data_IF_565748799802
#
_entry.id   IF_565748799802
#
_cell.length_a   1.000
_cell.length_b   1.000
_cell.length_c   1.000
_cell.angle_alpha   90.00
_cell.angle_beta   90.00
_cell.angle_gamma   90.00
#
_symmetry.space_group_name_H-M   'P 1'
#
loop_
_entity.id
_entity.type
_entity.pdbx_description
1 polymer ?
#
# COMPACT_ATOMS: atom_id res chain seq x y z
N UNK A 1 -3.08 27.92 -82.67
CA UNK A 1 -2.63 27.80 -82.01
C UNK A 1 -3.57 28.37 -80.56
N UNK A 2 -4.14 27.31 -79.95
CA UNK A 2 -4.50 28.17 -78.82
C UNK A 2 -3.48 26.97 -77.48
N UNK A 3 -2.64 27.89 -77.18
CA UNK A 3 -2.00 27.51 -75.83
C UNK A 3 -3.10 27.31 -74.46
N UNK A 4 -3.70 26.50 -73.87
CA UNK A 4 -3.74 25.78 -72.92
C UNK A 4 -2.50 25.75 -72.05
N UNK A 5 -3.20 26.63 -71.18
CA UNK A 5 -2.56 27.02 -69.50
C UNK A 5 -3.23 26.23 -68.74
N UNK A 6 -3.00 25.07 -68.41
CA UNK A 6 -3.58 24.19 -67.26
C UNK A 6 -2.85 24.53 -65.95
N UNK A 7 -3.33 25.54 -64.83
CA UNK A 7 -2.63 25.66 -63.90
C UNK A 7 -2.97 24.54 -62.92
N UNK A 8 -2.36 23.12 -62.36
CA UNK A 8 -2.87 22.88 -61.34
C UNK A 8 -2.48 23.45 -60.19
N UNK A 9 -3.34 23.85 -59.23
CA UNK A 9 -3.62 23.99 -57.79
C UNK A 9 -3.19 23.23 -56.87
N UNK A 10 -1.72 22.68 -56.57
CA UNK A 10 -1.46 21.97 -55.23
C UNK A 10 -1.97 22.61 -54.08
N UNK A 11 -3.24 22.61 -53.57
CA UNK A 11 -3.10 22.80 -52.06
C UNK A 11 -2.18 21.96 -51.49
N UNK A 12 -1.30 22.52 -50.75
CA UNK A 12 -0.37 22.21 -49.66
C UNK A 12 -0.88 22.01 -48.27
N UNK A 13 -1.99 21.27 -48.00
CA UNK A 13 -2.33 21.15 -46.24
C UNK A 13 -0.68 21.74 -45.39
N UNK A 14 -1.06 22.42 -45.25
CA UNK A 14 -0.08 23.37 -44.46
C UNK A 14 -0.59 22.92 -43.16
N UNK A 15 -0.09 21.97 -42.20
CA UNK A 15 -0.18 21.66 -41.13
C UNK A 15 0.31 22.79 -39.87
N UNK A 16 -1.24 23.39 -39.38
CA UNK A 16 -1.34 24.75 -38.32
C UNK A 16 -0.89 24.08 -37.51
N UNK A 17 0.32 24.85 -36.59
CA UNK A 17 0.74 24.66 -35.29
C UNK A 17 0.13 23.72 -33.83
N UNK A 18 -1.41 24.88 -34.04
CA UNK A 18 -2.71 24.18 -33.54
C UNK A 18 -2.91 22.59 -33.68
N UNK A 19 -2.58 21.81 -35.25
CA UNK A 19 -3.28 20.65 -35.31
C UNK A 19 -1.72 19.90 -35.17
N UNK A 20 -0.58 20.56 -35.23
CA UNK A 20 0.09 19.46 -34.64
C UNK A 20 -0.12 19.60 -33.20
N UNK A 21 -0.20 20.34 -32.35
CA UNK A 21 -0.04 19.80 -31.29
C UNK A 21 -1.47 19.19 -30.47
N UNK A 22 -2.73 19.50 -31.64
CA UNK A 22 -3.54 18.26 -30.92
C UNK A 22 -2.98 16.86 -31.37
N UNK A 23 -2.72 16.88 -32.32
CA UNK A 23 -2.48 15.46 -33.16
C UNK A 23 -1.26 15.17 -31.99
N UNK A 24 -0.17 15.97 -31.10
CA UNK A 24 0.81 15.57 -30.03
C UNK A 24 -0.49 15.17 -28.53
N UNK A 25 -1.15 15.33 -28.93
CA UNK A 25 -2.15 15.50 -27.37
C UNK A 25 -2.41 13.81 -27.38
N UNK A 26 -3.15 13.41 -29.03
CA UNK A 26 -3.73 12.78 -29.08
C UNK A 26 -2.92 11.27 -29.07
N UNK A 27 -1.66 11.57 -29.16
CA UNK A 27 -0.61 10.16 -28.99
C UNK A 27 0.00 9.98 -27.91
N UNK A 28 -0.23 11.04 -26.82
CA UNK A 28 -0.39 10.96 -25.22
C UNK A 28 -0.72 9.54 -24.60
N UNK A 29 0.10 9.59 -23.56
CA UNK A 29 -1.07 8.37 -22.74
C UNK A 29 -1.68 9.10 -21.54
N UNK A 30 -2.87 8.51 -21.18
CA UNK A 30 -4.15 9.11 -19.95
C UNK A 30 -2.84 9.57 -18.70
N UNK A 31 -1.99 9.36 -18.68
CA UNK A 31 -1.24 9.48 -17.39
C UNK A 31 0.01 10.47 -18.25
N UNK A 32 0.14 10.94 -19.33
CA UNK A 32 1.07 11.61 -19.42
C UNK A 32 0.42 12.92 -19.89
N UNK A 33 -0.99 13.15 -20.25
CA UNK A 33 -1.55 13.79 -20.95
C UNK A 33 -2.73 14.44 -19.26
N UNK A 34 -2.27 13.75 -18.30
CA UNK A 34 -2.81 14.57 -16.72
C UNK A 34 -1.63 15.23 -16.65
N UNK A 35 -0.30 14.75 -16.58
CA UNK A 35 0.83 15.31 -15.48
C UNK A 35 1.11 16.57 -16.66
N UNK A 36 1.08 16.61 -17.69
CA UNK A 36 0.74 17.86 -18.99
C UNK A 36 -0.26 19.12 -18.51
N UNK A 37 -1.65 18.61 -18.38
CA UNK A 37 -2.70 19.64 -17.75
C UNK A 37 -1.84 19.78 -16.89
N UNK A 38 -1.34 19.17 -15.64
CA UNK A 38 -1.05 19.77 -14.13
C UNK A 38 0.25 20.86 -14.09
N UNK A 39 1.13 20.60 -15.47
CA UNK A 39 2.17 21.51 -15.49
C UNK A 39 1.40 22.86 -16.17
N UNK A 40 0.70 22.60 -17.09
CA UNK A 40 -0.23 23.90 -17.83
C UNK A 40 -0.68 24.78 -16.86
N UNK A 41 -1.39 24.06 -15.77
CA UNK A 41 -2.31 24.50 -14.39
C UNK A 41 -1.45 25.57 -13.66
N UNK A 42 -0.27 24.77 -13.38
CA UNK A 42 0.55 25.35 -12.68
C UNK A 42 1.48 26.83 -13.34
N UNK A 43 1.58 26.74 -14.38
CA UNK A 43 2.05 27.84 -15.12
C UNK A 43 1.12 29.14 -15.27
N UNK A 44 -0.10 28.59 -15.38
CA UNK A 44 -1.38 29.89 -15.53
C UNK A 44 -2.13 29.69 -14.24
N UNK A 45 -2.48 30.76 -13.26
CA UNK A 45 -2.99 31.07 -12.26
C UNK A 45 -4.77 30.84 -12.54
N UNK A 46 -4.79 31.55 -14.25
CA UNK A 46 -6.43 31.71 -14.55
C UNK A 46 -6.89 30.06 -14.76
N UNK A 47 -5.99 28.87 -14.86
CA UNK A 47 -6.51 28.12 -14.91
C UNK A 47 -6.66 26.29 -13.56
N UNK A 48 -8.08 26.24 -13.41
CA UNK A 48 -8.33 25.33 -12.33
C UNK A 48 -7.81 23.92 -13.11
N UNK A 49 -7.67 22.97 -12.71
CA UNK A 49 -8.25 21.04 -12.69
C UNK A 49 -8.81 20.75 -12.36
N UNK A 50 -9.84 20.36 -12.65
CA UNK A 50 -11.17 19.92 -12.03
C UNK A 50 -10.81 18.03 -12.09
N UNK A 51 -10.02 17.50 -10.96
CA UNK A 51 -10.29 16.23 -10.80
C UNK A 51 -11.56 15.69 -10.79
N UNK A 52 -12.30 14.46 -11.65
CA UNK A 52 -13.35 14.02 -11.57
C UNK A 52 -13.41 13.24 -10.36
N UNK A 53 -12.72 13.12 -8.97
CA UNK A 53 -13.09 13.00 -7.91
C UNK A 53 -13.98 14.11 -6.70
N UNK A 54 -13.45 15.22 -7.30
CA UNK A 54 -14.34 16.57 -6.34
C UNK A 54 -15.53 16.94 -6.92
N UNK A 55 -16.46 16.07 -8.01
CA UNK A 55 -17.42 16.31 -9.09
C UNK A 55 -19.35 15.54 -8.23
N UNK A 56 -18.41 14.21 -7.02
CA UNK A 56 -19.38 13.50 -6.31
C UNK A 56 -19.74 14.26 -5.04
N UNK A 57 -18.67 15.14 -4.03
CA UNK A 57 -19.15 15.37 -3.09
C UNK A 57 -20.16 16.74 -3.09
N UNK A 58 -20.28 17.17 -4.14
CA UNK A 58 -21.42 18.16 -4.27
C UNK A 58 -23.12 18.13 -4.97
N UNK A 59 -22.95 16.97 -5.41
CA UNK A 59 -24.80 16.82 -5.29
C UNK A 59 -25.90 16.07 -4.15
N UNK A 60 -24.65 15.82 -3.29
CA UNK A 60 -25.55 15.50 -1.56
C UNK A 60 -25.80 16.49 -0.75
N UNK A 61 -25.48 17.97 -0.95
CA UNK A 61 -26.19 19.03 0.01
C UNK A 61 -27.32 18.90 -0.42
N UNK A 62 -27.86 18.98 0.47
CA UNK A 62 -29.73 19.21 1.11
C UNK A 62 -29.68 20.69 1.10
N UNK A 63 -30.88 21.77 0.43
CA UNK A 63 -30.57 22.81 0.68
C UNK A 63 -31.38 23.83 2.05
N UNK A 64 -31.75 22.64 3.46
CA UNK A 64 -32.23 22.86 3.84
C UNK A 64 -31.05 22.94 5.42
N UNK A 65 -30.30 23.64 5.43
CA UNK A 65 -29.52 23.49 6.71
C UNK A 65 -28.03 24.67 7.04
N UNK A 66 -28.95 25.60 6.25
CA UNK A 66 -27.86 27.58 6.85
C UNK A 66 -28.17 27.67 8.30
N UNK A 67 -27.29 26.77 9.49
CA UNK A 67 -27.09 27.91 10.49
C UNK A 67 -26.01 26.73 11.31
N UNK A 68 -24.32 27.56 11.39
CA UNK A 68 -23.84 27.89 11.90
C UNK A 68 -23.01 26.81 12.69
N UNK A 69 -22.08 25.78 11.77
CA UNK A 69 -21.22 24.99 12.32
C UNK A 69 -19.86 24.63 11.37
N UNK A 70 -19.27 25.81 11.03
CA UNK A 70 -18.10 25.92 10.13
C UNK A 70 -16.94 25.45 10.89
N UNK A 71 -16.82 25.09 12.10
CA UNK A 71 -15.47 25.18 12.76
C UNK A 71 -15.09 24.23 13.32
N UNK A 72 -16.16 22.66 13.57
CA UNK A 72 -15.82 21.42 14.05
C UNK A 72 -15.34 20.58 12.83
N UNK A 73 -15.90 20.48 11.22
CA UNK A 73 -15.15 19.69 10.70
C UNK A 73 -13.88 19.77 9.76
N UNK A 74 -13.15 20.88 9.60
CA UNK A 74 -12.35 21.51 9.41
C UNK A 74 -11.02 20.61 10.94
N UNK A 75 -11.63 20.67 12.09
CA UNK A 75 -10.91 19.84 13.47
C UNK A 75 -10.77 18.29 13.09
N UNK A 76 -12.27 17.99 13.15
CA UNK A 76 -12.44 16.70 13.23
C UNK A 76 -11.85 15.98 11.67
N UNK A 77 -11.55 16.59 10.50
CA UNK A 77 -11.30 16.70 9.09
C UNK A 77 -9.56 16.21 9.74
N UNK A 78 -8.66 17.13 10.52
CA UNK A 78 -7.24 17.25 10.77
C UNK A 78 -7.17 16.29 12.02
N UNK A 79 -8.11 15.97 12.76
CA UNK A 79 -7.91 14.95 14.07
C UNK A 79 -7.77 13.19 13.50
N UNK A 80 -9.06 13.39 12.05
CA UNK A 80 -8.92 12.09 11.62
C UNK A 80 -7.55 11.90 10.74
N UNK A 81 -7.21 12.62 10.31
CA UNK A 81 -5.45 12.98 9.70
C UNK A 81 -4.80 12.29 10.33
N UNK A 82 -4.44 13.02 11.63
CA UNK A 82 -3.55 13.07 12.85
C UNK A 82 -3.72 11.58 13.40
N UNK A 83 -5.14 10.75 13.26
CA UNK A 83 -4.87 9.80 14.11
C UNK A 83 -4.83 8.15 13.13
N UNK A 84 -3.96 8.65 11.97
CA UNK A 84 -3.47 7.40 10.85
C UNK A 84 -2.38 7.71 10.64
N UNK A 85 -1.37 8.21 11.68
CA UNK A 85 -0.13 7.35 11.71
C UNK A 85 -0.01 6.08 10.88
N UNK A 86 0.76 6.14 9.68
CA UNK A 86 0.80 4.66 9.38
C UNK A 86 1.74 3.96 10.13
N UNK A 87 1.93 3.43 11.11
CA UNK A 87 3.19 2.69 11.48
C UNK A 87 3.66 1.58 10.63
N UNK A 88 4.66 1.94 9.82
CA UNK A 88 4.89 0.82 9.42
C UNK A 88 5.49 -0.65 10.49
N UNK A 89 5.47 -1.82 10.40
CA UNK A 89 6.30 -2.80 10.84
C UNK A 89 7.33 -2.62 11.39
N UNK A 90 8.67 -1.74 10.73
CA UNK A 90 9.90 -1.62 11.22
C UNK A 90 9.71 -0.36 12.09
N UNK A 91 8.76 0.52 12.06
CA UNK A 91 8.38 1.91 12.70
C UNK A 91 8.18 1.08 14.11
N UNK A 92 7.23 0.52 14.31
CA UNK A 92 6.83 -0.07 15.18
C UNK A 92 7.85 -1.25 16.22
N UNK A 93 8.57 -1.93 15.74
CA UNK A 93 9.52 -2.71 16.09
C UNK A 93 10.40 -1.60 16.88
N UNK A 94 10.74 -0.68 16.02
CA UNK A 94 11.89 0.02 16.50
C UNK A 94 12.01 1.18 17.92
N UNK A 95 10.04 1.45 17.66
CA UNK A 95 9.62 1.94 18.94
C UNK A 95 9.50 1.10 19.95
N UNK A 96 9.42 -0.37 20.12
CA UNK A 96 9.27 -1.51 21.25
C UNK A 96 11.09 -1.30 21.19
N UNK A 97 11.86 -1.51 20.65
CA UNK A 97 13.33 -1.23 20.89
C UNK A 97 14.27 -0.47 21.55
N UNK A 98 12.97 0.78 21.16
CA UNK A 98 13.46 2.17 22.33
C UNK A 98 13.43 2.23 23.71
N UNK A 99 12.29 1.49 23.80
CA UNK A 99 12.05 1.03 25.36
C UNK A 99 12.40 0.26 25.93
N UNK A 100 13.45 -0.75 25.82
CA UNK A 100 14.28 -1.86 26.15
C UNK A 100 15.48 -1.16 26.53
N UNK A 101 16.22 -1.67 27.60
CA UNK A 101 17.40 -1.23 27.83
C UNK A 101 18.53 -2.48 27.43
N UNK A 102 19.27 -1.45 26.10
CA UNK A 102 19.86 -2.46 25.27
C UNK A 102 21.56 -2.07 24.99
N UNK A 103 22.33 -2.84 25.03
CA UNK A 103 23.59 -2.19 24.24
C UNK A 103 23.73 -1.66 23.17
N UNK A 104 23.92 -0.67 22.79
CA UNK A 104 24.49 0.08 21.93
C UNK A 104 24.89 -1.11 20.81
N UNK A 105 25.30 -1.91 20.82
CA UNK A 105 25.81 -3.14 19.62
C UNK A 105 24.96 -4.03 19.29
N UNK A 106 23.98 -4.22 20.38
CA UNK A 106 22.70 -4.71 20.02
C UNK A 106 21.37 -4.18 19.30
N UNK A 107 21.64 -2.97 19.59
CA UNK A 107 20.67 -2.02 18.66
C UNK A 107 20.94 -1.81 17.71
N UNK A 108 22.47 -1.71 17.05
CA UNK A 108 22.51 -1.92 15.87
C UNK A 108 22.47 -3.04 15.06
N UNK A 109 22.62 -4.01 15.69
CA UNK A 109 22.22 -5.75 15.23
C UNK A 109 20.55 -5.67 14.69
N UNK A 110 19.97 -5.33 15.80
CA UNK A 110 18.57 -5.01 15.88
C UNK A 110 17.61 -4.62 14.61
N UNK A 111 18.70 -3.15 14.55
CA UNK A 111 18.46 -2.43 13.87
C UNK A 111 18.28 -2.83 12.54
N UNK A 112 19.36 -3.72 12.07
CA UNK A 112 19.67 -4.35 10.64
C UNK A 112 18.72 -5.30 10.13
N UNK A 113 18.65 -6.26 11.70
CA UNK A 113 17.12 -7.67 11.26
C UNK A 113 15.71 -6.69 11.15
N UNK A 114 15.94 -5.76 11.73
CA UNK A 114 14.32 -5.16 11.84
C UNK A 114 13.99 -4.64 10.07
N UNK A 115 15.08 -4.51 10.02
CA UNK A 115 14.93 -3.71 8.25
C UNK A 115 15.09 -4.36 7.51
N UNK A 116 15.71 -5.91 7.72
CA UNK A 116 15.82 -6.68 6.90
C UNK A 116 14.65 -7.88 6.74
N UNK A 117 13.26 -7.43 7.78
CA UNK A 117 11.95 -8.12 7.23
C UNK A 117 11.58 -8.12 6.40
N UNK A 118 10.75 -9.01 5.84
CA UNK A 118 9.74 -8.58 4.83
C UNK A 118 8.46 -8.22 5.92
N UNK A 119 7.47 -7.72 4.13
CA UNK A 119 5.86 -7.13 4.81
C UNK A 119 4.92 -7.97 5.47
N UNK A 120 5.55 -9.10 5.71
CA UNK A 120 5.00 -10.50 6.39
C UNK A 120 5.58 -11.08 7.78
N UNK A 121 6.35 -9.99 7.63
CA UNK A 121 7.70 -9.93 9.48
C UNK A 121 7.88 -11.32 9.62
N UNK A 122 8.82 -12.06 8.29
CA UNK A 122 9.58 -13.18 8.28
C UNK A 122 10.85 -12.44 7.97
N UNK A 123 12.11 -13.08 8.34
CA UNK A 123 13.40 -13.18 8.02
C UNK A 123 13.86 -13.69 7.00
N UNK A 124 13.51 -13.35 5.81
CA UNK A 124 14.30 -14.46 4.77
C UNK A 124 16.08 -14.40 4.42
N UNK A 125 16.45 -13.55 5.55
CA UNK A 125 18.44 -13.66 5.42
C UNK A 125 18.62 -15.26 6.24
N UNK A 126 19.74 -15.96 5.90
CA UNK A 126 20.42 -16.36 6.70
C UNK A 126 21.25 -16.04 7.57
N UNK A 127 21.88 -16.80 9.02
CA UNK A 127 22.79 -15.97 9.40
C UNK A 127 24.18 -15.62 8.79
N UNK A 128 24.40 -16.12 8.09
CA UNK A 128 25.42 -15.81 7.37
C UNK A 128 25.58 -14.46 6.63
N UNK A 129 24.63 -14.39 5.99
CA UNK A 129 23.83 -13.07 5.48
C UNK A 129 23.97 -11.89 6.05
N UNK A 130 23.29 -11.85 7.37
CA UNK A 130 23.33 -10.71 8.74
C UNK A 130 24.57 -10.48 8.92
N UNK A 131 25.38 -12.21 9.03
CA UNK A 131 26.90 -11.76 9.72
C UNK A 131 27.48 -10.77 8.64
N UNK A 132 27.09 -10.84 6.83
CA UNK A 132 28.08 -10.08 6.06
C UNK A 132 27.52 -8.34 6.62
N UNK A 133 26.02 -8.48 6.66
CA UNK A 133 25.24 -6.99 6.97
C UNK A 133 25.97 -6.27 7.80
N UNK A 134 26.49 -7.03 9.36
CA UNK A 134 26.68 -6.34 10.25
C UNK A 134 28.35 -5.88 10.18
N UNK A 135 29.20 -6.79 9.36
CA UNK A 135 30.68 -6.28 8.99
C UNK A 135 31.00 -4.64 8.93
N UNK A 136 29.94 -3.59 8.61
CA UNK A 136 30.67 -2.36 8.60
C UNK A 136 30.62 -1.61 10.09
N UNK A 137 29.62 -2.56 11.42
CA UNK A 137 29.96 -1.64 12.67
C UNK A 137 30.91 -1.65 13.27
N UNK A 138 31.20 -0.96 14.03
CA UNK A 138 32.37 -0.70 14.85
C UNK A 138 32.96 -1.69 15.64
N UNK A 139 32.54 -3.00 16.20
CA UNK A 139 32.97 -4.32 16.61
C UNK A 139 32.38 -5.27 15.72
N UNK A 140 33.15 -6.07 16.11
CA UNK A 140 32.95 -7.25 15.21
C UNK A 140 31.98 -8.15 15.96
N UNK A 141 30.46 -8.26 15.46
CA UNK A 141 29.78 -9.22 15.46
C UNK A 141 30.05 -10.59 15.48
N UNK A 142 29.49 -11.16 16.79
CA UNK A 142 29.48 -12.97 16.59
C UNK A 142 28.54 -13.59 16.48
N UNK A 143 28.18 -14.67 15.74
CA UNK A 143 27.14 -15.62 15.65
C UNK A 143 26.21 -15.59 16.98
N UNK A 144 26.81 -15.66 17.90
CA UNK A 144 25.81 -15.84 19.68
C UNK A 144 25.22 -13.96 19.48
N UNK A 145 25.63 -13.38 19.04
CA UNK A 145 25.02 -11.57 19.12
C UNK A 145 23.67 -12.02 18.40
N UNK A 146 23.99 -12.31 17.11
CA UNK A 146 22.69 -12.40 16.35
C UNK A 146 22.03 -13.38 16.45
N UNK A 147 22.09 -14.26 17.63
CA UNK A 147 20.86 -15.27 17.55
C UNK A 147 20.58 -14.49 19.06
N UNK A 148 21.04 -13.68 19.63
CA UNK A 148 20.91 -13.48 20.87
C UNK A 148 19.61 -12.08 20.47
N UNK A 149 20.04 -11.29 19.67
CA UNK A 149 19.42 -10.33 19.63
C UNK A 149 18.19 -10.80 18.73
N UNK A 150 17.93 -11.66 17.85
CA UNK A 150 16.88 -12.43 17.08
C UNK A 150 15.92 -12.68 18.20
N UNK A 151 16.46 -13.41 18.98
CA UNK A 151 15.65 -13.73 19.97
C UNK A 151 14.92 -13.00 20.88
N UNK A 152 16.00 -11.64 20.83
CA UNK A 152 14.81 -10.47 21.29
C UNK A 152 14.05 -10.15 20.70
N UNK A 153 13.84 -9.93 19.45
CA UNK A 153 12.68 -9.35 18.46
C UNK A 153 12.13 -10.10 18.17
N UNK A 154 11.75 -11.54 18.52
CA UNK A 154 10.74 -13.00 18.46
C UNK A 154 10.27 -12.41 19.47
N UNK A 155 10.43 -12.01 20.85
CA UNK A 155 9.97 -11.94 21.76
C UNK A 155 8.75 -10.13 21.72
N UNK A 156 9.43 -9.60 20.88
CA UNK A 156 8.43 -8.53 20.32
C UNK A 156 7.22 -8.65 20.23
N UNK A 157 6.48 -7.31 20.02
CA UNK A 157 4.71 -7.53 19.49
C UNK A 157 5.39 -7.04 17.46
N UNK A 158 4.61 -7.65 17.13
CA UNK A 158 3.07 -8.35 17.20
C UNK A 158 4.09 -10.33 16.90
N UNK A 159 3.61 -10.78 17.56
CA UNK A 159 4.19 -12.49 17.96
C UNK A 159 4.35 -12.92 17.22
N UNK A 160 5.68 -13.75 16.57
CA UNK A 160 5.95 -14.52 15.64
C UNK A 160 6.87 -13.45 14.52
N UNK A 161 7.22 -12.35 14.68
CA UNK A 161 8.22 -11.51 13.60
C UNK A 161 9.27 -12.48 14.06
N UNK A 162 10.40 -12.26 13.18
CA UNK A 162 11.83 -12.91 12.88
C UNK A 162 12.25 -14.20 12.79
N UNK A 163 10.53 -14.93 12.11
CA UNK A 163 10.80 -16.08 11.63
C UNK A 163 11.18 -16.16 10.46
N UNK A 164 11.67 -17.49 10.11
CA UNK A 164 12.77 -17.70 8.89
C UNK A 164 11.43 -18.53 8.18
N UNK A 165 10.47 -19.07 8.61
CA UNK A 165 9.23 -19.66 8.13
C UNK A 165 8.42 -20.02 8.99
N UNK A 166 7.31 -20.46 8.19
CA UNK A 166 5.26 -20.61 8.65
C UNK A 166 5.96 -21.78 10.45
N UNK A 167 6.35 -22.53 10.12
CA UNK A 167 6.63 -23.62 11.09
C UNK A 167 7.45 -22.81 12.50
N UNK A 168 8.59 -22.05 11.99
CA UNK A 168 9.04 -21.06 13.09
C UNK A 168 8.09 -19.93 14.07
N UNK A 169 7.29 -19.38 13.06
CA UNK A 169 6.68 -18.52 13.36
C UNK A 169 5.14 -19.06 14.26
N UNK A 170 4.58 -20.24 13.66
CA UNK A 170 3.82 -20.80 14.40
C UNK A 170 4.12 -20.97 16.17
N UNK A 171 5.44 -21.61 16.16
CA UNK A 171 6.17 -22.38 17.42
C UNK A 171 6.52 -21.38 18.24
N UNK A 172 6.92 -20.52 17.50
CA UNK A 172 6.98 -19.09 18.76
C UNK A 172 5.53 -18.75 19.74
N UNK A 173 4.88 -18.40 18.39
CA UNK A 173 3.42 -17.58 19.10
C UNK A 173 2.79 -19.10 20.06
N UNK A 174 3.10 -19.82 19.55
CA UNK A 174 2.68 -21.31 20.67
C UNK A 174 3.57 -21.66 21.77
N UNK A 175 5.01 -21.19 22.02
CA UNK A 175 5.28 -21.09 23.08
C UNK A 175 5.01 -19.73 23.83
N UNK A 176 4.50 -18.83 23.80
CA UNK A 176 3.92 -17.94 24.26
C UNK A 176 3.01 -18.27 24.95
N UNK A 177 2.11 -18.87 24.35
CA UNK A 177 0.32 -19.78 24.94
C UNK A 177 0.92 -20.46 25.68
N UNK A 178 1.95 -21.52 25.14
CA UNK A 178 1.88 -23.09 26.13
C UNK A 178 2.80 -22.79 27.34
N UNK A 179 2.93 -21.80 28.45
CA UNK A 179 3.67 -21.77 29.47
C UNK A 179 3.05 -22.26 30.64
N UNK A 180 1.11 -22.25 30.18
CA UNK A 180 0.30 -22.64 31.05
C UNK A 180 -0.62 -23.35 30.82
N UNK A 181 -0.26 -23.88 29.76
CA UNK A 181 -1.70 -24.65 29.02
C UNK A 181 -0.79 -25.72 28.58
N UNK A 182 -1.52 -27.47 28.83
CA UNK A 182 -0.89 -28.41 28.31
C UNK A 182 -1.99 -28.59 26.48
N UNK A 183 -2.37 -27.98 26.13
CA UNK A 183 -3.07 -27.95 24.87
C UNK A 183 -2.12 -27.30 23.90
N UNK A 184 -2.03 -26.14 24.82
CA UNK A 184 -0.39 -25.11 24.16
C UNK A 184 0.64 -26.38 23.59
N UNK A 185 1.12 -27.15 24.82
CA UNK A 185 2.31 -27.56 24.46
C UNK A 185 2.36 -28.37 23.33
N UNK A 186 1.10 -29.67 23.39
CA UNK A 186 0.87 -30.82 22.78
C UNK A 186 0.63 -29.75 21.41
N UNK A 187 0.34 -28.75 21.06
CA UNK A 187 0.31 -28.28 19.80
C UNK A 187 1.33 -27.83 19.43
N UNK A 188 2.23 -27.13 20.08
CA UNK A 188 3.75 -26.74 20.22
C UNK A 188 4.53 -27.85 19.53
N UNK A 189 4.18 -28.93 20.03
CA UNK A 189 4.94 -30.57 19.87
C UNK A 189 4.34 -30.94 18.58
N UNK A 190 3.09 -30.46 17.85
CA UNK A 190 2.54 -31.42 16.81
C UNK A 190 3.22 -29.99 15.22
N UNK A 191 3.47 -29.23 15.77
CA UNK A 191 3.89 -27.68 14.88
C UNK A 191 5.20 -28.32 14.72
N UNK A 192 6.46 -28.33 15.48
CA UNK A 192 8.00 -28.96 15.80
C UNK A 192 8.15 -29.95 15.18
N UNK A 193 7.22 -30.89 15.40
CA UNK A 193 7.70 -32.60 14.63
C UNK A 193 6.78 -32.98 13.86
N UNK A 194 6.04 -32.50 13.39
CA UNK A 194 4.78 -32.86 12.47
C UNK A 194 3.85 -32.17 11.27
N UNK A 195 4.49 -30.90 11.26
CA UNK A 195 4.60 -30.01 10.28
C UNK A 195 3.81 -30.26 8.96
N UNK A 196 4.63 -30.94 8.57
CA UNK A 196 4.25 -31.56 6.82
C UNK A 196 3.10 -32.48 6.74
N UNK A 197 2.57 -33.11 8.20
CA UNK A 197 1.36 -33.76 8.09
C UNK A 197 -0.13 -32.79 8.52
N UNK A 198 0.36 -31.23 8.59
CA UNK A 198 -0.61 -30.13 9.12
C UNK A 198 -0.78 -29.73 7.42
N UNK A 199 0.23 -29.57 7.04
CA UNK A 199 0.09 -28.90 5.49
C UNK A 199 -0.81 -29.62 4.49
N UNK A 200 -0.27 -31.18 4.48
CA UNK A 200 -1.49 -31.92 3.54
C UNK A 200 -2.58 -32.04 4.25
N UNK A 201 -3.03 -31.68 5.62
CA UNK A 201 -4.25 -31.71 6.08
C UNK A 201 -4.59 -33.35 6.51
N UNK A 202 -3.54 -34.31 6.65
CA UNK A 202 -3.76 -35.62 7.03
C UNK A 202 -4.09 -35.55 8.63
N UNK A 203 -5.38 -35.50 9.10
CA UNK A 203 -5.44 -35.36 10.62
C UNK A 203 -5.25 -36.91 11.00
N UNK A 204 -5.47 -38.14 10.30
CA UNK A 204 -5.40 -39.16 10.33
C UNK A 204 -4.06 -39.51 10.74
N UNK A 205 -3.36 -38.87 9.87
CA UNK A 205 -1.61 -39.59 10.29
C UNK A 205 -0.94 -39.05 11.74
N UNK A 206 -1.95 -37.71 11.85
CA UNK A 206 -1.37 -36.97 12.96
C UNK A 206 -1.97 -37.76 14.04
N UNK A 207 -3.29 -38.17 14.23
CA UNK A 207 -3.71 -39.06 15.52
C UNK A 207 -2.95 -40.09 15.57
N UNK A 208 -2.79 -40.87 14.91
CA UNK A 208 -1.61 -42.18 15.37
C UNK A 208 -0.43 -42.05 16.02
N UNK A 209 0.19 -40.95 15.21
CA UNK A 209 1.26 -40.42 15.63
C UNK A 209 1.42 -39.62 17.35
N UNK A 210 0.36 -39.01 17.27
CA UNK A 210 0.49 -38.71 18.67
C UNK A 210 -0.23 -39.29 19.75
N UNK A 211 -1.08 -39.89 19.13
CA UNK A 211 -1.62 -41.08 19.98
C UNK A 211 -2.84 -39.95 21.30
N UNK A 212 -3.19 -38.92 20.38
CA UNK A 212 -3.92 -38.26 21.10
C UNK A 212 -5.58 -38.63 20.84
N UNK A 213 -6.43 -38.22 21.48
CA UNK A 213 -8.32 -38.20 21.70
C UNK A 213 -8.87 -37.65 20.55
N UNK A 214 -9.47 -37.77 19.94
CA UNK A 214 -9.88 -37.37 18.92
C UNK A 214 -10.30 -35.88 19.17
N UNK A 215 -11.22 -35.48 20.36
CA UNK A 215 -11.89 -34.47 21.16
C UNK A 215 -10.56 -33.06 21.05
N UNK A 216 -9.50 -34.19 21.52
CA UNK A 216 -8.08 -33.09 22.27
C UNK A 216 -7.30 -32.37 20.92
N UNK A 217 -7.50 -33.18 20.10
CA UNK A 217 -7.03 -33.26 18.54
C UNK A 217 -7.60 -32.25 17.69
N UNK A 218 -8.76 -32.25 18.06
CA UNK A 218 -10.10 -31.31 17.22
C UNK A 218 -9.66 -29.67 18.19
N UNK A 219 -9.63 -29.53 19.46
CA UNK A 219 -9.39 -28.70 20.33
C UNK A 219 -8.03 -27.90 19.67
N UNK A 220 -6.55 -28.79 19.55
CA UNK A 220 -5.06 -28.33 19.28
C UNK A 220 -5.44 -27.85 17.77
N UNK A 221 -6.24 -28.69 16.90
CA UNK A 221 -6.51 -27.99 15.80
C UNK A 221 -7.30 -26.55 15.35
N UNK A 222 -8.07 -26.42 16.21
CA UNK A 222 -8.68 -25.08 16.46
C UNK A 222 -7.84 -23.43 17.03
N UNK A 223 -6.83 -24.49 17.98
CA UNK A 223 -5.67 -23.48 18.11
C UNK A 223 -4.78 -23.24 17.33
N UNK A 224 -4.34 -24.01 17.00
CA UNK A 224 -3.60 -23.67 15.98
C UNK A 224 -3.82 -22.75 14.43
N UNK A 225 -5.61 -22.98 14.11
CA UNK A 225 -5.84 -22.25 13.12
C UNK A 225 -6.20 -20.84 13.77
N UNK A 226 -6.18 -20.19 14.93
CA UNK A 226 -6.29 -18.87 15.69
C UNK A 226 -5.33 -18.55 15.80
N UNK A 227 -4.20 -19.26 15.22
CA UNK A 227 -3.13 -18.19 15.11
C UNK A 227 -2.76 -17.33 13.64
N UNK A 228 -1.56 -16.15 14.09
CA UNK A 228 -1.36 -15.36 13.23
C UNK A 228 -0.17 -15.91 12.20
N UNK A 229 -0.78 -16.29 10.59
CA UNK A 229 0.09 -16.97 9.91
C UNK A 229 1.29 -15.92 9.13
N UNK A 230 0.85 -14.89 9.20
CA UNK A 230 1.36 -13.25 9.18
C UNK A 230 1.42 -12.45 9.76
N UNK A 231 2.28 -12.52 10.87
CA UNK A 231 2.27 -11.01 11.96
C UNK A 231 2.16 -9.41 11.56
N UNK A 232 3.12 -9.62 10.59
CA UNK A 232 3.47 -8.20 9.85
C UNK A 232 2.30 -7.45 8.60
N UNK A 233 1.51 -8.54 8.29
CA UNK A 233 0.38 -7.99 7.34
C UNK A 233 -0.49 -7.16 8.08
N UNK A 234 -0.79 -7.24 9.38
CA UNK A 234 -1.77 -5.87 10.05
C UNK A 234 -0.91 -4.59 9.77
N UNK A 235 0.13 -4.49 9.42
CA UNK A 235 0.71 -3.20 9.54
C UNK A 235 1.01 -2.73 7.83
N UNK A 236 0.44 -4.20 7.44
CA UNK A 236 0.48 -3.65 5.06
C UNK A 236 -0.45 -3.13 4.90
N UNK A 237 -0.63 -1.49 4.94
CA UNK A 237 -1.42 -1.21 4.04
C UNK A 237 -1.29 -0.78 2.29
N UNK A 238 -1.67 -2.12 2.26
CA UNK A 238 -1.68 -2.35 0.49
C UNK A 238 -2.58 -1.35 0.44
N UNK A 239 -2.05 0.24 0.05
CA UNK A 239 -2.97 1.15 -0.90
C UNK A 239 -3.08 0.15 -2.57
N UNK A 240 -4.05 -0.26 -2.36
CA UNK A 240 -4.37 -1.34 -3.94
C UNK A 240 -4.63 -0.10 -4.67
N UNK A 241 -3.92 0.51 -5.65
CA UNK A 241 -3.75 1.55 -6.35
C UNK A 241 -4.86 1.10 -7.60
N UNK A 242 -5.79 1.47 -7.38
CA UNK A 242 -7.16 1.04 -8.87
C UNK A 242 -6.74 1.52 -9.70
N UNK A 243 -6.54 1.08 -11.31
CA UNK A 243 -5.99 1.61 -12.19
C UNK A 243 -8.00 2.05 -12.71
N UNK A 244 -8.01 3.27 -13.20
CA UNK A 244 -9.50 3.82 -13.54
C UNK A 244 -9.20 3.56 -15.18
N UNK A 245 -10.58 2.96 -15.24
CA UNK A 245 -10.15 2.32 -17.13
C UNK A 245 -10.31 4.05 -17.80
N UNK A 246 -10.05 3.96 -18.96
CA UNK A 246 -10.29 4.74 -20.24
C UNK A 246 -11.69 4.39 -20.71
N UNK A 247 -12.14 3.63 -21.06
CA UNK A 247 -13.40 2.99 -21.83
C UNK A 247 -14.24 2.13 -20.91
N UNK A 248 -15.59 1.83 -20.79
CA UNK A 248 -16.35 1.24 -20.19
C UNK A 248 -17.11 0.79 -21.18
N UNK A 249 -17.45 -0.42 -21.22
CA UNK A 249 -18.21 -0.93 -21.99
C UNK A 249 -19.14 -1.69 -21.39
N UNK A 250 -20.49 -1.24 -21.88
CA UNK A 250 -21.90 -2.04 -21.35
C UNK A 250 -22.50 -2.58 -22.27
N UNK A 251 -23.07 -4.12 -21.84
CA UNK A 251 -23.69 -4.53 -22.87
C UNK A 251 -25.25 -4.05 -22.46
N UNK A 252 -25.96 -3.39 -23.79
CA UNK A 252 -27.10 -3.16 -23.76
C UNK A 252 -27.98 -4.32 -24.46
N UNK A 253 -29.75 -3.97 -24.60
CA UNK A 253 -30.37 -4.90 -24.99
C UNK A 253 -30.16 -5.27 -26.69
N UNK A 254 -29.39 -4.19 -27.01
CA UNK A 254 -29.32 -4.18 -28.73
C UNK A 254 -27.55 -4.69 -29.18
N UNK A 255 -26.77 -4.65 -28.11
CA UNK A 255 -25.47 -4.76 -28.17
C UNK A 255 -24.73 -4.25 -27.47
N UNK A 256 -23.10 -4.09 -27.63
CA UNK A 256 -22.01 -3.19 -26.68
C UNK A 256 -22.35 -2.01 -27.02
N UNK A 257 -22.29 -0.95 -26.24
CA UNK A 257 -22.21 -0.39 -25.98
C UNK A 257 -20.62 0.91 -25.40
N UNK A 258 -19.88 1.13 -25.74
CA UNK A 258 -18.89 1.90 -25.35
C UNK A 258 -18.72 3.24 -24.75
N UNK A 259 -18.26 3.53 -23.76
CA UNK A 259 -18.61 5.07 -23.38
C UNK A 259 -16.86 5.63 -23.19
N UNK A 260 -16.56 6.38 -23.42
CA UNK A 260 -15.39 7.38 -22.41
C UNK A 260 -15.44 7.45 -20.98
N UNK A 261 -14.56 6.94 -19.98
CA UNK A 261 -14.71 7.41 -19.00
C UNK A 261 -14.30 8.99 -18.44
N UNK A 262 -14.95 9.29 -18.09
CA UNK A 262 -14.91 10.69 -18.00
C UNK A 262 -14.35 11.54 -16.75
N UNK A 263 -14.22 10.37 -15.61
CA UNK A 263 -13.44 11.06 -14.56
C UNK A 263 -11.78 10.49 -14.75
N UNK A 264 -11.44 9.52 -15.51
CA UNK A 264 -10.24 9.52 -16.60
C UNK A 264 -9.75 10.65 -16.98
N UNK A 265 -10.33 11.49 -17.82
CA UNK A 265 -10.33 12.71 -18.36
C UNK A 265 -9.92 13.76 -17.62
N UNK A 266 -8.73 14.25 -17.50
CA UNK A 266 -8.64 15.53 -16.80
C UNK A 266 -9.61 16.75 -17.42
N UNK A 267 -10.08 17.54 -16.65
CA UNK A 267 -10.80 18.41 -16.92
C UNK A 267 -10.19 19.92 -16.53
N UNK A 268 -10.45 20.80 -17.51
CA UNK A 268 -9.81 22.18 -17.28
C UNK A 268 -10.47 23.08 -17.70
N UNK A 269 -10.60 24.24 -16.48
CA UNK A 269 -11.57 25.21 -16.43
C UNK A 269 -11.04 26.45 -16.14
N UNK A 270 -11.74 27.71 -16.55
CA UNK A 270 -11.34 29.08 -16.58
C UNK A 270 -11.62 29.00 -15.21
N UNK A 271 -10.98 30.02 -14.12
CA UNK A 271 -11.54 30.60 -12.59
C UNK A 271 -11.72 31.99 -12.98
N UNK A 272 -12.84 31.98 -13.16
CA UNK A 272 -13.89 33.09 -13.13
C UNK A 272 -14.02 34.06 -12.41
N UNK A 273 -13.14 34.25 -11.18
CA UNK A 273 -13.11 34.82 -10.07
C UNK A 273 -12.03 35.55 -10.20
N UNK A 274 -10.91 35.19 -10.36
CA UNK A 274 -9.68 35.65 -10.53
C UNK A 274 -9.65 36.62 -11.96
N UNK A 275 -10.51 35.72 -13.05
CA UNK A 275 -10.59 36.88 -14.33
C UNK A 275 -11.63 38.04 -14.28
N UNK A 276 -12.30 37.84 -13.33
CA UNK A 276 -13.14 39.11 -13.24
C UNK A 276 -12.54 39.84 -12.30
N UNK A 277 -12.06 39.78 -11.02
CA UNK A 277 -10.92 40.57 -10.21
C UNK A 277 -9.82 41.15 -11.38
N UNK A 278 -8.99 40.40 -12.17
CA UNK A 278 -7.87 41.03 -12.72
C UNK A 278 -8.49 42.09 -13.87
N UNK A 279 -9.90 41.80 -14.23
CA UNK A 279 -10.62 42.81 -15.11
C UNK A 279 -10.90 44.09 -14.59
N UNK A 280 -11.35 44.23 -12.97
CA UNK A 280 -11.88 45.26 -12.34
C UNK A 280 -10.60 45.77 -12.00
N UNK A 281 -9.40 45.45 -11.92
CA UNK A 281 -8.24 45.61 -11.48
C UNK A 281 -7.54 46.90 -12.39
N UNK A 282 -7.22 46.39 -13.45
CA UNK A 282 -7.78 46.73 -15.14
C UNK A 282 -7.95 48.66 -15.76
N UNK A 283 -10.02 48.34 -15.37
CA UNK A 283 -10.69 49.78 -15.39
C UNK A 283 -10.06 50.67 -14.38
N UNK A 284 -9.22 50.43 -13.36
CA UNK A 284 -9.11 51.67 -12.01
C UNK A 284 -8.27 52.03 -12.25
N UNK A 285 -6.76 51.62 -13.91
CA UNK A 285 -5.55 52.38 -14.09
C UNK A 285 -5.92 53.25 -15.13
#
# INVERSE_FOLDING_TARGET
MANKLTGQLRQRLGVTPALKQAIGLLQKSNSDLTQEVLQVVQDNPFLEAKTGREQEETEWSDPQNESGQLQDTELTDWLNNLGEENNSLSQELHAQLSLMSISEQDEQIASIIIESLDDNGFLPLNNSQLLDLTKPLFKPTTPSDIKRVLKLIQSMEPTGVGARNLQECLSIQLSSISANNEIGKQALNIVDHHFDFLSVNNIQAIKKLTRLRADELELILKLIRSLNPRPGSAFVKHRTEYISPDLIASKKRAGWEVQLNKQATPQVSINKTLVDSFKASRVKS
#
